data_IF_174448550431
#
_entry.id   IF_174448550431
#
_cell.length_a   1.000
_cell.length_b   1.000
_cell.length_c   1.000
_cell.angle_alpha   90.00
_cell.angle_beta   90.00
_cell.angle_gamma   90.00
#
_symmetry.space_group_name_H-M   'P 1'
#
loop_
_entity.id
_entity.type
_entity.pdbx_description
1 polymer ?
#
# COMPACT_ATOMS: atom_id res chain seq x y z
N UNK A 1 -0.94 17.27 -7.02
CA UNK A 1 -2.45 16.95 -7.62
C UNK A 1 -2.45 15.59 -6.82
N UNK A 2 -3.90 14.73 -6.48
CA UNK A 2 -4.39 13.40 -6.27
C UNK A 2 -3.11 12.19 -6.33
N UNK A 3 -2.49 12.42 -7.93
CA UNK A 3 -1.38 11.36 -8.36
C UNK A 3 -0.38 11.54 -8.05
N UNK A 4 0.45 12.97 -7.12
CA UNK A 4 1.46 13.37 -6.66
C UNK A 4 1.97 12.71 -5.66
N UNK A 5 0.48 12.53 -4.50
CA UNK A 5 0.60 11.67 -2.95
C UNK A 5 0.64 10.24 -3.26
N UNK A 6 0.04 9.65 -4.12
CA UNK A 6 -0.37 8.09 -4.55
C UNK A 6 1.27 7.72 -5.63
N UNK A 7 1.99 8.45 -6.11
CA UNK A 7 3.10 8.23 -7.06
C UNK A 7 4.00 8.52 -6.15
N UNK A 8 3.88 9.69 -4.98
CA UNK A 8 5.14 9.16 -3.79
C UNK A 8 4.93 8.18 -2.86
N UNK A 9 3.73 7.88 -2.48
CA UNK A 9 3.94 6.77 -1.79
C UNK A 9 4.02 5.45 -2.32
N UNK A 10 3.41 5.36 -3.71
CA UNK A 10 4.23 3.87 -4.31
C UNK A 10 5.40 3.36 -4.21
N UNK A 11 5.82 4.83 -4.84
CA UNK A 11 7.60 5.14 -4.91
C UNK A 11 8.06 4.77 -3.86
N UNK A 12 8.01 5.28 -3.05
CA UNK A 12 8.97 5.16 -1.10
C UNK A 12 8.17 3.81 -1.05
N UNK A 13 7.03 2.72 -1.17
CA UNK A 13 6.73 1.31 -0.65
C UNK A 13 7.43 0.52 -1.47
N UNK A 14 7.47 0.97 -3.07
CA UNK A 14 8.16 0.32 -3.95
C UNK A 14 10.68 0.24 -3.53
N UNK A 15 10.77 1.33 -2.72
CA UNK A 15 12.20 1.57 -2.39
C UNK A 15 12.20 0.70 -1.09
N UNK A 16 11.16 0.99 -0.25
CA UNK A 16 11.30 -0.62 1.14
C UNK A 16 11.15 -1.73 0.76
N UNK A 17 10.29 -1.86 -0.30
CA UNK A 17 10.14 -3.62 -0.73
C UNK A 17 11.52 -4.25 -1.56
N UNK A 18 12.26 -2.91 -2.27
CA UNK A 18 13.45 -3.37 -2.76
C UNK A 18 14.36 -3.38 -1.67
N UNK A 19 14.54 -2.49 -0.74
CA UNK A 19 16.12 -2.89 0.03
C UNK A 19 15.64 -3.74 1.28
N UNK A 20 14.42 -4.46 1.27
CA UNK A 20 14.31 -5.88 2.37
C UNK A 20 14.12 -7.05 1.62
N UNK A 21 13.89 -6.78 0.29
CA UNK A 21 14.31 -7.94 -0.66
C UNK A 21 15.95 -8.06 -0.89
N UNK A 22 16.76 -7.29 -0.90
CA UNK A 22 17.97 -7.09 -0.93
C UNK A 22 18.76 -7.55 0.23
N UNK A 23 17.64 -7.02 1.80
CA UNK A 23 18.34 -7.77 2.89
C UNK A 23 17.88 -9.59 3.50
N UNK A 24 17.31 -10.24 2.25
CA UNK A 24 16.48 -11.65 2.75
C UNK A 24 15.53 -11.32 3.64
N UNK A 25 14.51 -10.38 3.80
CA UNK A 25 13.63 -10.06 5.15
C UNK A 25 12.18 -10.07 3.68
N UNK A 26 12.00 -11.14 3.52
CA UNK A 26 10.46 -11.56 3.11
C UNK A 26 9.25 -11.03 3.22
N UNK A 27 9.04 -11.68 5.18
CA UNK A 27 7.84 -11.53 5.58
C UNK A 27 7.52 -10.09 6.61
N UNK A 28 8.51 -9.76 6.73
CA UNK A 28 9.11 -8.52 7.62
C UNK A 28 8.38 -6.85 6.63
N UNK A 29 8.82 -7.53 5.55
CA UNK A 29 8.40 -5.90 4.43
C UNK A 29 6.64 -6.46 4.16
N UNK A 30 6.17 -7.24 4.13
CA UNK A 30 4.55 -7.29 4.42
C UNK A 30 4.01 -6.31 5.27
N UNK A 31 4.50 -7.17 6.90
CA UNK A 31 3.80 -6.82 7.75
C UNK A 31 4.11 -4.78 7.83
N UNK A 32 5.29 -4.41 7.59
CA UNK A 32 5.58 -3.53 7.42
C UNK A 32 4.89 -2.26 6.69
N UNK A 33 4.60 -2.97 5.27
CA UNK A 33 3.87 -2.19 4.20
C UNK A 33 2.53 -2.13 4.63
N UNK A 34 2.15 -3.69 5.26
CA UNK A 34 0.38 -3.55 5.55
C UNK A 34 0.31 -2.09 6.74
N UNK A 35 1.05 -1.64 7.70
CA UNK A 35 1.32 -1.27 8.78
C UNK A 35 0.77 0.41 7.63
N UNK A 36 1.43 0.67 6.85
CA UNK A 36 2.40 1.86 5.92
C UNK A 36 0.42 1.97 5.19
N UNK A 37 0.18 1.25 4.73
CA UNK A 37 -1.27 1.48 4.33
C UNK A 37 -2.16 1.47 5.04
N UNK A 38 -2.16 1.13 6.65
CA UNK A 38 -3.17 1.23 7.06
C UNK A 38 -3.12 3.02 7.40
N UNK A 39 -1.85 3.18 8.20
CA UNK A 39 -1.51 5.01 8.16
C UNK A 39 -1.41 5.69 7.70
N UNK A 40 -1.60 5.00 6.12
CA UNK A 40 -2.18 5.92 4.66
C UNK A 40 -3.60 6.52 4.72
N UNK A 41 -4.44 5.06 4.95
CA UNK A 41 -5.48 4.96 4.79
C UNK A 41 -6.44 5.98 5.99
N UNK A 42 -5.51 5.68 7.23
CA UNK A 42 -6.31 6.76 8.42
C UNK A 42 -6.18 7.71 8.51
N UNK A 43 -4.50 8.64 8.07
CA UNK A 43 -4.52 9.86 8.16
C UNK A 43 -5.45 10.75 6.91
N UNK A 44 -5.45 10.15 5.83
CA UNK A 44 -6.43 10.51 4.86
C UNK A 44 -8.05 10.43 5.36
N UNK A 45 -8.39 11.19 6.34
CA UNK A 45 -9.76 10.56 6.73
C UNK A 45 -10.89 10.86 6.13
N UNK A 46 -10.58 12.01 4.79
CA UNK A 46 -11.28 12.81 3.81
C UNK A 46 -11.05 11.40 2.46
N UNK A 47 -11.65 9.97 2.33
CA UNK A 47 -10.88 9.73 0.59
C UNK A 47 -11.08 10.83 -0.14
N UNK A 48 -10.36 11.43 -0.50
CA UNK A 48 -10.07 12.57 -1.79
C UNK A 48 -10.84 12.29 -3.27
N UNK A 49 -10.95 11.03 -3.39
CA UNK A 49 -11.11 10.03 -4.34
C UNK A 49 -11.84 9.16 -4.40
N UNK A 50 -12.63 8.20 -5.10
CA UNK A 50 -13.31 7.24 -4.97
C UNK A 50 -12.51 5.62 -4.69
N UNK A 51 -11.22 5.97 -5.78
CA UNK A 51 -10.24 5.08 -5.41
C UNK A 51 -9.60 4.41 -4.44
N UNK A 52 -9.34 5.60 -3.11
CA UNK A 52 -8.82 5.91 -2.12
C UNK A 52 -10.14 5.49 -0.92
N UNK A 53 -11.45 5.41 -1.07
CA UNK A 53 -12.47 5.24 -0.39
C UNK A 53 -12.75 3.40 -0.51
N UNK A 54 -12.64 2.78 -1.50
CA UNK A 54 -12.80 1.96 -2.06
C UNK A 54 -11.40 0.91 -0.77
N UNK A 55 -10.53 1.60 -1.35
CA UNK A 55 -8.96 0.85 -0.54
C UNK A 55 -9.33 0.82 0.61
N UNK A 56 -9.81 1.75 1.59
CA UNK A 56 -10.24 2.18 2.97
C UNK A 56 -11.52 1.05 3.44
N UNK A 57 -12.27 1.19 2.27
CA UNK A 57 -13.22 0.39 2.92
C UNK A 57 -13.11 -1.46 2.86
N UNK A 58 -12.33 -1.66 1.74
CA UNK A 58 -11.33 -2.97 1.91
C UNK A 58 -10.59 -3.21 2.74
N UNK A 59 -9.88 -2.44 3.16
CA UNK A 59 -8.66 -2.51 4.30
C UNK A 59 -9.72 -2.63 5.85
N UNK A 60 -10.54 -1.74 5.92
CA UNK A 60 -11.35 -2.07 6.95
C UNK A 60 -12.19 -3.14 7.58
N UNK A 61 -12.72 -3.70 6.42
CA UNK A 61 -13.06 -5.13 6.49
C UNK A 61 -12.66 -6.26 6.81
N UNK A 62 -11.40 -6.23 5.97
CA UNK A 62 -10.32 -7.16 6.58
C UNK A 62 -9.58 -7.80 7.23
N UNK A 63 -9.32 -8.98 7.32
CA UNK A 63 -8.46 -10.04 8.58
C UNK A 63 -7.10 -9.83 8.58
N UNK A 64 -6.13 -10.15 9.03
CA UNK A 64 -5.00 -10.08 8.80
C UNK A 64 -4.05 -10.78 8.01
N UNK A 65 -4.77 -11.70 7.35
CA UNK A 65 -4.59 -12.52 6.18
C UNK A 65 -4.67 -11.83 5.05
N UNK A 66 -5.83 -11.09 4.73
CA UNK A 66 -6.59 -10.46 3.93
C UNK A 66 -6.08 -9.09 3.57
N UNK A 67 -5.56 -8.56 4.82
CA UNK A 67 -4.92 -6.97 4.50
C UNK A 67 -3.13 -7.07 4.27
N UNK A 68 -2.83 -8.30 4.58
CA UNK A 68 -1.68 -8.79 3.98
C UNK A 68 -1.63 -9.23 3.04
N UNK A 69 -2.85 -9.49 2.14
CA UNK A 69 -2.92 -9.85 0.17
C UNK A 69 -2.77 -8.92 -0.15
N UNK A 70 -3.66 -8.09 0.40
CA UNK A 70 -3.99 -6.38 0.16
C UNK A 70 -2.88 -5.67 -0.37
N UNK A 71 -1.87 -5.25 0.42
CA UNK A 71 -1.30 -5.41 0.35
C UNK A 71 0.11 -5.71 -0.15
N UNK A 72 0.17 -6.56 -0.56
CA UNK A 72 0.39 -7.77 -1.70
C UNK A 72 0.43 -6.98 -3.14
N UNK A 73 -0.78 -6.92 -3.18
CA UNK A 73 -1.81 -6.67 -4.70
C UNK A 73 -1.32 -5.60 -4.68
N UNK A 74 -1.03 -4.47 -3.91
CA UNK A 74 -0.84 -2.93 -4.31
C UNK A 74 0.56 -2.53 -4.17
N UNK A 75 1.35 -3.66 -4.02
CA UNK A 75 2.85 -3.37 -4.26
C UNK A 75 2.93 -3.66 -5.49
N UNK A 76 2.05 -5.00 -6.18
CA UNK A 76 2.62 -6.05 -7.24
C UNK A 76 1.43 -4.88 -8.64
N UNK A 77 0.88 -3.86 -7.92
CA UNK A 77 0.37 -2.96 -8.85
C UNK A 77 0.97 -1.60 -9.29
N UNK A 78 1.68 -0.95 -8.25
CA UNK A 78 2.58 0.12 -8.66
C UNK A 78 3.94 -0.49 -9.47
N UNK A 79 4.76 -1.96 -9.13
CA UNK A 79 5.57 -2.41 -9.65
C UNK A 79 5.29 -2.55 -11.21
N UNK A 80 4.02 -2.87 -11.34
CA UNK A 80 3.94 -2.98 -12.96
C UNK A 80 3.57 -1.61 -13.43
N UNK A 81 3.24 -0.22 -13.06
CA UNK A 81 2.88 0.50 -13.40
C UNK A 81 1.71 0.45 -14.25
N UNK A 82 0.35 -0.09 -13.45
CA UNK A 82 -0.40 -0.82 -14.24
C UNK A 82 -1.94 0.72 -13.53
N UNK A 83 -1.85 1.66 -12.54
CA UNK A 83 -2.13 2.77 -12.48
C UNK A 83 -1.70 3.65 -13.15
N UNK A 84 -2.96 4.10 -14.36
CA UNK A 84 -2.19 5.18 -15.31
C UNK A 84 -3.52 6.27 -14.98
#
# INVERSE_FOLDING_TARGET
MLLENWEKWTSFLGQQVQEAKEHGMSKKVIEKTAVQIGDYLAKNVDPKNEQERVLSDLWGVADSEEKHALANCIIKLVQNNRVQ
#
